data_IF_436611335516
#
_entry.id   IF_436611335516
#
_cell.length_a   1.000
_cell.length_b   1.000
_cell.length_c   1.000
_cell.angle_alpha   90.00
_cell.angle_beta   90.00
_cell.angle_gamma   90.00
#
_symmetry.space_group_name_H-M   'P 1'
#
loop_
_entity.id
_entity.type
_entity.pdbx_description
1 polymer ?
#
# COMPACT_ATOMS: atom_id res chain seq x y z
N UNK A 1 14.88 -21.72 13.89
CA UNK A 1 13.99 -20.83 12.71
C UNK A 1 13.86 -21.21 11.70
N UNK A 2 12.72 -21.40 11.05
CA UNK A 2 12.85 -21.43 9.25
C UNK A 2 12.79 -20.15 8.74
N UNK A 3 12.94 -19.87 7.90
CA UNK A 3 12.69 -19.13 7.19
C UNK A 3 11.72 -18.59 6.67
N UNK A 4 10.63 -17.80 6.45
CA UNK A 4 9.09 -17.78 6.23
C UNK A 4 8.59 -17.53 4.48
N UNK A 5 9.92 -17.06 4.11
CA UNK A 5 10.11 -17.22 2.11
C UNK A 5 10.49 -17.91 1.32
N UNK A 6 9.06 -18.62 0.86
CA UNK A 6 9.69 -19.74 0.33
C UNK A 6 9.40 -18.96 -1.18
N UNK A 7 10.89 -18.99 -1.54
CA UNK A 7 11.39 -18.20 -3.17
C UNK A 7 10.90 -18.81 -4.39
N UNK A 8 9.78 -19.38 -3.94
CA UNK A 8 8.41 -19.95 -5.23
C UNK A 8 7.53 -19.14 -5.68
N UNK A 9 7.34 -17.78 -5.47
CA UNK A 9 6.70 -16.54 -5.74
C UNK A 9 6.86 -15.87 -6.70
N UNK A 10 7.99 -15.74 -6.87
CA UNK A 10 9.17 -14.93 -7.25
C UNK A 10 9.25 -14.31 -8.49
N UNK A 11 8.62 -14.60 -9.59
CA UNK A 11 8.46 -14.04 -10.75
C UNK A 11 7.36 -12.75 -11.09
N UNK A 12 6.69 -12.99 -10.54
CA UNK A 12 5.56 -12.19 -10.81
C UNK A 12 4.54 -11.07 -9.92
N UNK A 13 5.01 -10.84 -8.58
CA UNK A 13 4.41 -10.60 -7.50
C UNK A 13 5.50 -9.60 -6.60
N UNK A 14 6.84 -8.98 -6.96
CA UNK A 14 7.13 -8.04 -6.07
C UNK A 14 7.71 -6.97 -7.12
N UNK A 15 6.84 -6.01 -7.68
CA UNK A 15 7.32 -5.02 -8.50
C UNK A 15 7.82 -3.58 -7.14
N UNK A 16 8.51 -4.18 -6.51
CA UNK A 16 9.60 -2.83 -5.78
C UNK A 16 10.27 -2.20 -6.57
N UNK A 17 9.83 -1.01 -6.80
CA UNK A 17 10.96 0.14 -7.27
C UNK A 17 11.58 1.09 -6.05
N UNK A 18 12.97 1.18 -6.03
CA UNK A 18 13.73 1.97 -5.17
C UNK A 18 13.93 3.18 -6.32
N UNK A 19 13.07 4.43 -5.32
CA UNK A 19 13.27 5.39 -5.94
C UNK A 19 13.76 6.56 -5.27
N UNK A 20 14.48 6.49 -4.26
CA UNK A 20 14.91 7.14 -3.05
C UNK A 20 14.03 8.69 -2.93
N UNK A 21 15.00 10.04 -3.59
CA UNK A 21 14.64 11.35 -3.15
C UNK A 21 13.92 11.90 -4.31
N UNK A 22 13.96 10.63 -5.58
CA UNK A 22 14.35 11.08 -7.06
C UNK A 22 12.40 10.72 -7.55
N UNK A 23 11.49 11.82 -7.38
CA UNK A 23 9.87 11.92 -7.47
C UNK A 23 9.50 11.78 -8.91
N UNK A 24 10.69 11.96 -9.80
CA UNK A 24 10.18 12.17 -11.63
C UNK A 24 10.57 10.57 -11.62
N UNK A 25 11.15 9.57 -11.15
CA UNK A 25 11.12 8.15 -11.76
C UNK A 25 9.90 7.95 -10.76
N UNK A 26 8.91 8.15 -10.30
CA UNK A 26 7.63 8.09 -10.29
C UNK A 26 6.35 8.52 -11.18
N UNK A 27 6.70 9.21 -11.99
CA UNK A 27 5.81 9.88 -12.91
C UNK A 27 5.50 8.97 -14.15
N UNK A 28 6.47 7.64 -14.83
CA UNK A 28 6.17 6.81 -15.75
C UNK A 28 5.47 5.47 -15.02
N UNK A 29 5.32 5.61 -13.69
CA UNK A 29 4.42 4.23 -12.81
C UNK A 29 3.44 4.50 -12.47
N UNK A 30 2.98 5.57 -12.17
CA UNK A 30 1.99 6.38 -11.39
C UNK A 30 1.50 7.64 -12.09
N UNK A 31 -0.17 7.80 -12.80
CA UNK A 31 -0.56 9.16 -13.64
C UNK A 31 0.07 10.06 -12.53
N UNK A 32 -0.04 11.40 -12.97
CA UNK A 32 0.81 12.48 -12.31
C UNK A 32 -0.54 12.99 -11.40
N UNK A 33 -1.62 12.85 -11.84
CA UNK A 33 -3.01 13.20 -11.47
C UNK A 33 -3.59 12.17 -10.16
N UNK A 34 -2.91 11.48 -9.72
CA UNK A 34 -3.22 10.67 -8.63
C UNK A 34 -1.75 11.15 -7.76
N UNK A 35 -0.78 11.42 -7.75
CA UNK A 35 0.18 11.69 -7.13
C UNK A 35 -0.51 13.19 -6.60
N UNK A 36 -0.15 13.46 -5.06
CA UNK A 36 -0.37 14.42 -4.44
C UNK A 36 0.74 15.75 -4.73
N UNK A 37 -0.01 16.80 -4.10
CA UNK A 37 1.04 18.13 -4.84
C UNK A 37 2.26 18.03 -4.41
N UNK A 38 1.88 17.86 -2.73
CA UNK A 38 3.22 17.60 -1.97
C UNK A 38 4.80 16.52 -2.63
N UNK A 39 3.69 15.97 -3.55
CA UNK A 39 4.70 14.88 -4.43
C UNK A 39 4.86 15.09 -5.45
N UNK A 40 4.51 16.49 -6.42
CA UNK A 40 5.45 16.73 -7.69
C UNK A 40 3.72 16.43 -8.74
N UNK A 41 2.92 16.44 -8.06
CA UNK A 41 2.18 15.90 -8.98
C UNK A 41 0.34 16.88 -8.58
N UNK A 42 -0.49 16.60 -8.87
CA UNK A 42 -1.25 17.76 -9.05
C UNK A 42 -3.06 16.80 -7.76
N UNK A 43 -2.71 16.30 -7.39
CA UNK A 43 -3.93 15.71 -6.50
C UNK A 43 -3.62 16.20 -5.28
N UNK A 44 -5.08 16.25 -4.63
CA UNK A 44 -5.02 16.80 -3.03
C UNK A 44 -4.32 16.51 -2.43
N UNK A 45 -4.19 16.88 -0.90
CA UNK A 45 -3.42 16.55 -0.08
C UNK A 45 -4.31 15.07 0.54
N UNK A 46 -3.86 14.19 0.67
CA UNK A 46 -4.47 13.08 1.32
C UNK A 46 -5.07 13.20 2.83
N UNK A 47 -6.01 13.12 2.92
CA UNK A 47 -6.58 13.06 4.43
C UNK A 47 -6.91 11.32 5.55
N UNK A 48 -5.62 11.81 5.93
CA UNK A 48 -5.42 10.50 7.17
C UNK A 48 -6.34 10.29 7.91
N UNK A 49 -7.30 11.50 8.49
CA UNK A 49 -8.00 11.44 9.48
C UNK A 49 -9.62 10.55 9.46
N UNK A 50 -9.70 11.22 7.76
CA UNK A 50 -10.82 10.59 6.93
C UNK A 50 -10.91 9.18 6.70
N UNK A 51 -9.76 8.64 6.54
CA UNK A 51 -9.04 7.28 6.18
C UNK A 51 -8.92 6.90 7.23
N UNK A 52 -8.27 6.85 8.32
CA UNK A 52 -8.96 6.43 9.78
C UNK A 52 -9.74 6.43 10.19
N UNK A 53 -10.57 7.16 10.47
CA UNK A 53 -12.35 6.94 10.66
C UNK A 53 -12.73 6.56 9.53
N UNK A 54 -12.85 5.91 8.54
CA UNK A 54 -13.41 5.25 7.65
C UNK A 54 -13.16 3.79 7.74
N UNK A 55 -11.87 3.59 8.16
CA UNK A 55 -10.99 1.69 8.58
C UNK A 55 -11.40 1.56 10.30
N UNK A 56 -11.87 2.41 10.99
CA UNK A 56 -12.33 2.04 12.57
C UNK A 56 -13.50 2.03 12.34
N UNK A 57 -14.41 2.68 11.22
CA UNK A 57 -15.97 2.50 10.79
C UNK A 57 -15.96 0.88 10.53
N UNK A 58 -15.09 -0.10 10.30
CA UNK A 58 -15.06 -1.61 9.14
C UNK A 58 -14.48 -2.51 10.27
N UNK A 59 -14.19 -1.83 11.40
CA UNK A 59 -13.60 -2.57 12.71
C UNK A 59 -14.36 -4.00 12.77
N UNK A 60 -15.80 -4.07 12.92
CA UNK A 60 -16.09 -5.46 12.82
C UNK A 60 -15.79 -6.41 11.58
N UNK A 61 -15.77 -6.07 10.07
CA UNK A 61 -15.19 -6.80 8.93
C UNK A 61 -14.31 -7.12 9.07
N UNK A 62 -12.99 -6.68 10.03
CA UNK A 62 -11.48 -7.25 10.39
C UNK A 62 -11.66 -8.07 10.76
N UNK A 63 -12.48 -7.94 12.11
CA UNK A 63 -12.35 -8.81 13.11
C UNK A 63 -13.47 -10.36 12.65
N UNK A 64 -14.55 -9.90 11.76
CA UNK A 64 -14.69 -11.33 10.44
C UNK A 64 -13.97 -12.10 10.21
N UNK A 65 -13.30 -11.30 9.21
CA UNK A 65 -11.79 -12.10 8.69
C UNK A 65 -10.75 -12.81 9.37
N UNK A 66 -10.56 -12.19 10.74
CA UNK A 66 -9.72 -12.33 11.36
C UNK A 66 -9.85 -13.58 11.99
N UNK A 67 -11.34 -14.14 11.90
CA UNK A 67 -11.68 -15.39 12.47
C UNK A 67 -11.47 -17.12 11.48
N UNK A 68 -11.40 -16.33 10.11
CA UNK A 68 -10.96 -17.47 8.99
C UNK A 68 -9.67 -17.20 8.79
N UNK A 69 -8.66 -16.54 9.06
CA UNK A 69 -7.11 -16.88 9.17
C UNK A 69 -6.38 -18.17 9.20
N UNK A 70 -4.98 -18.00 9.24
CA UNK A 70 -4.14 -19.17 9.64
C UNK A 70 -4.57 -19.23 11.60
N UNK A 71 -4.98 -20.08 11.96
CA UNK A 71 -4.93 -20.81 13.46
C UNK A 71 -4.07 -21.42 13.42
N UNK A 72 -3.09 -21.44 14.27
CA UNK A 72 -1.99 -22.66 14.51
C UNK A 72 -2.72 -24.37 14.87
#
# INVERSE_FOLDING_TARGET
>A
MRPLYTLKLFPRILQVHLLGYDVEKLRPLVPGDLIPEANGGTHESFDYDDTERKLQGRANYFREISEYGYRD
#
